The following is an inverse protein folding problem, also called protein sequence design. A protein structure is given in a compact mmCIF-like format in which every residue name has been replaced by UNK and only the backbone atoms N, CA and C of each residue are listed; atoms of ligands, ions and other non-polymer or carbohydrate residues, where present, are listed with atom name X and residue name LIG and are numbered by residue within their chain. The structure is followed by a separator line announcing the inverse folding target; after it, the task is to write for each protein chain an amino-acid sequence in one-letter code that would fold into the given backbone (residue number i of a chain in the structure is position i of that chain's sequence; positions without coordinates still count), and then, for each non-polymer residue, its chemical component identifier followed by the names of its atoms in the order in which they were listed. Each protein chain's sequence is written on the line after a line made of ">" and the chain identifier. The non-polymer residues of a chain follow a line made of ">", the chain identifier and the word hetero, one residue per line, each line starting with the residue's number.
data_IF_815972078052
#
_entry.id   IF_815972078052
#
_cell.length_a   1.000
_cell.length_b   1.000
_cell.length_c   1.000
_cell.angle_alpha   90.00
_cell.angle_beta   90.00
_cell.angle_gamma   90.00
#
_symmetry.space_group_name_H-M   'P 1'
#
loop_
_entity.id
_entity.type
_entity.pdbx_description
1 polymer ?
#
# COMPACT_ATOMS: atom_id res chain seq x y z
N UNK A 1 32.66 -18.73 43.55
CA UNK A 1 32.50 -19.87 43.20
C UNK A 1 31.28 -19.91 42.26
N UNK A 2 31.54 -19.94 40.78
CA UNK A 2 30.53 -20.06 39.82
C UNK A 2 29.13 -18.65 39.96
N UNK A 3 30.24 -18.03 39.36
CA UNK A 3 29.15 -16.71 38.26
C UNK A 3 28.51 -17.81 37.54
N UNK A 4 27.10 -18.28 37.51
CA UNK A 4 26.68 -18.68 36.70
C UNK A 4 26.01 -17.90 35.22
N UNK A 5 27.19 -17.73 34.51
CA UNK A 5 26.81 -17.20 33.51
C UNK A 5 25.87 -17.92 32.39
N UNK A 6 24.84 -17.74 32.30
CA UNK A 6 23.94 -17.88 31.15
C UNK A 6 24.15 -18.19 29.74
N UNK A 7 24.62 -20.29 29.74
CA UNK A 7 24.65 -20.79 28.64
C UNK A 7 23.89 -20.52 27.65
N UNK A 8 23.55 -20.12 27.07
CA UNK A 8 22.81 -20.16 25.93
C UNK A 8 22.97 -21.16 25.07
N UNK A 9 22.37 -21.88 24.49
CA UNK A 9 22.24 -23.31 23.76
C UNK A 9 21.86 -22.66 22.16
N UNK A 10 22.72 -22.11 20.95
CA UNK A 10 21.97 -21.56 19.99
C UNK A 10 22.17 -23.03 19.19
N UNK A 11 20.65 -23.34 18.54
CA UNK A 11 20.09 -24.35 18.25
C UNK A 11 19.87 -23.84 16.65
N UNK A 12 19.56 -25.19 15.59
CA UNK A 12 18.98 -24.42 15.07
C UNK A 12 17.38 -23.86 14.59
N UNK A 13 17.09 -24.14 15.36
CA UNK A 13 15.34 -24.11 16.09
C UNK A 13 15.09 -22.24 16.72
N UNK A 14 16.57 -22.16 17.19
CA UNK A 14 16.85 -20.45 17.84
C UNK A 14 17.32 -19.69 16.33
N UNK A 15 17.82 -20.02 15.45
CA UNK A 15 18.10 -19.35 14.55
C UNK A 15 16.84 -19.24 13.37
N UNK A 16 16.12 -19.99 13.27
CA UNK A 16 15.02 -19.81 12.49
C UNK A 16 13.98 -19.39 13.12
N UNK A 17 14.09 -19.49 14.92
CA UNK A 17 12.86 -18.35 15.46
C UNK A 17 13.34 -16.85 15.22
N UNK A 18 14.60 -16.73 15.27
CA UNK A 18 15.06 -15.11 15.18
C UNK A 18 15.09 -14.71 13.90
N UNK A 19 14.87 -15.96 13.17
CA UNK A 19 14.44 -15.57 10.96
C UNK A 19 12.76 -15.20 11.40
N UNK A 20 12.23 -15.43 11.89
CA UNK A 20 11.26 -15.61 11.71
C UNK A 20 10.41 -14.37 12.89
N UNK A 21 10.87 -13.89 13.72
CA UNK A 21 10.34 -12.63 14.70
C UNK A 21 10.81 -11.12 14.09
N UNK A 22 12.61 -11.69 13.53
CA UNK A 22 13.67 -10.59 12.55
C UNK A 22 12.13 -10.30 11.03
N UNK A 23 11.74 -11.12 10.77
CA UNK A 23 11.01 -10.73 9.52
C UNK A 23 9.54 -10.67 9.62
N UNK A 24 9.24 -10.93 10.59
CA UNK A 24 8.05 -10.56 10.75
C UNK A 24 8.01 -9.18 11.22
N UNK A 25 8.73 -8.83 12.29
CA UNK A 25 8.53 -7.11 12.92
C UNK A 25 9.72 -6.42 11.79
N UNK A 26 10.32 -6.58 11.15
CA UNK A 26 10.83 -5.69 10.00
C UNK A 26 9.55 -4.96 8.83
N UNK A 27 9.87 -3.60 8.94
CA UNK A 27 9.40 -2.88 8.07
C UNK A 27 9.78 -2.56 7.04
N UNK A 28 9.30 -2.52 5.54
CA UNK A 28 10.00 -2.29 4.31
C UNK A 28 10.26 -3.40 3.14
N UNK A 29 10.61 -3.23 2.01
CA UNK A 29 10.32 -4.13 0.98
C UNK A 29 11.74 -5.19 1.29
N UNK A 30 12.30 -6.09 0.17
CA UNK A 30 13.16 -6.68 0.32
C UNK A 30 14.72 -6.30 0.51
N UNK A 31 14.79 -5.03 -0.69
CA UNK A 31 16.24 -4.26 -0.40
C UNK A 31 16.43 -3.72 0.61
N UNK A 32 14.93 -3.39 1.44
CA UNK A 32 15.23 -2.44 2.62
C UNK A 32 14.92 -2.77 4.18
N UNK A 33 15.25 -4.09 4.13
CA UNK A 33 15.91 -5.21 5.28
C UNK A 33 17.02 -6.05 5.45
N UNK A 34 17.24 -5.99 6.18
CA UNK A 34 18.65 -6.97 6.67
C UNK A 34 18.11 -7.97 7.48
N UNK A 35 17.52 -9.13 7.02
CA UNK A 35 17.11 -10.15 8.00
C UNK A 35 18.30 -11.00 7.80
N UNK A 36 17.83 -11.59 9.16
CA UNK A 36 19.34 -12.87 9.58
C UNK A 36 19.62 -13.89 8.73
N UNK A 37 20.84 -14.90 8.72
CA UNK A 37 21.02 -16.07 8.29
C UNK A 37 20.22 -16.80 9.06
N UNK A 38 19.62 -17.57 7.96
CA UNK A 38 19.15 -18.96 8.80
C UNK A 38 20.38 -20.35 8.58
N UNK A 39 21.39 -20.16 8.86
CA UNK A 39 22.62 -21.08 8.97
C UNK A 39 23.53 -20.16 9.99
N UNK A 40 24.33 -21.06 11.06
CA UNK A 40 25.19 -20.75 11.76
C UNK A 40 26.16 -20.26 10.52
N UNK A 41 26.79 -19.23 10.34
CA UNK A 41 27.93 -18.32 9.80
C UNK A 41 29.56 -19.15 10.36
N UNK A 42 30.08 -19.66 10.10
CA UNK A 42 31.56 -19.99 10.31
C UNK A 42 32.85 -18.49 9.89
N UNK A 43 33.06 -17.78 10.78
CA UNK A 43 34.09 -16.70 10.69
C UNK A 43 35.74 -17.20 9.76
N UNK A 44 36.19 -16.39 9.53
CA UNK A 44 37.33 -16.51 8.68
C UNK A 44 38.80 -17.66 9.22
N UNK A 45 38.07 -17.89 10.78
CA UNK A 45 38.89 -18.93 11.62
C UNK A 45 38.60 -19.66 12.02
N UNK A 46 37.87 -20.11 11.02
CA UNK A 46 36.63 -21.53 11.23
C UNK A 46 35.39 -21.75 12.69
N UNK A 47 35.59 -20.32 13.30
CA UNK A 47 34.61 -20.63 14.58
C UNK A 47 32.96 -19.92 14.03
N UNK A 48 31.85 -20.79 14.62
CA UNK A 48 30.59 -20.18 14.74
C UNK A 48 30.52 -19.05 15.25
N UNK A 49 30.13 -18.29 14.55
CA UNK A 49 29.45 -16.95 14.30
C UNK A 49 28.64 -17.09 15.52
N UNK A 50 28.07 -16.77 16.73
CA UNK A 50 26.91 -16.54 17.28
C UNK A 50 25.65 -15.24 16.57
N UNK A 51 24.82 -15.97 16.29
CA UNK A 51 23.80 -14.92 15.84
C UNK A 51 23.42 -13.76 16.83
N UNK A 52 23.16 -12.34 16.90
CA UNK A 52 22.58 -11.85 17.30
C UNK A 52 21.18 -11.94 17.21
N UNK A 53 20.24 -13.16 18.63
CA UNK A 53 18.65 -13.31 18.93
C UNK A 53 18.36 -11.86 18.88
N UNK A 54 16.75 -11.77 18.60
CA UNK A 54 15.65 -10.96 18.93
C UNK A 54 15.19 -11.25 20.27
N UNK A 55 15.41 -10.87 21.24
CA UNK A 55 15.02 -11.41 22.45
C UNK A 55 13.54 -10.40 23.27
N UNK A 56 14.49 -8.62 22.94
CA UNK A 56 13.30 -7.97 23.20
C UNK A 56 13.19 -6.76 22.08
N UNK A 57 12.25 -5.72 22.43
CA UNK A 57 11.94 -4.44 21.74
C UNK A 57 12.77 -3.87 22.44
N UNK A 58 14.01 -2.97 21.27
CA UNK A 58 13.89 -3.26 19.80
C UNK A 58 14.61 -3.72 19.27
N UNK A 59 13.98 -4.14 18.08
CA UNK A 59 14.75 -5.46 17.26
C UNK A 59 16.53 -4.78 16.91
N UNK A 60 17.20 -5.86 17.29
CA UNK A 60 18.87 -5.47 16.87
C UNK A 60 19.17 -4.68 15.73
N UNK A 61 19.93 -3.52 16.24
CA UNK A 61 20.57 -2.45 15.29
C UNK A 61 21.55 -3.36 13.46
N UNK A 62 22.28 -4.33 14.13
CA UNK A 62 22.28 -5.23 12.75
C UNK A 62 21.03 -5.50 11.74
N UNK A 63 20.18 -5.80 12.34
CA UNK A 63 18.66 -6.24 11.34
C UNK A 63 18.28 -4.88 10.87
N UNK A 64 18.37 -3.95 11.39
CA UNK A 64 17.89 -2.48 10.75
C UNK A 64 18.71 -1.56 10.09
N UNK A 65 18.54 -1.66 8.50
CA UNK A 65 19.16 -1.16 7.78
C UNK A 65 19.33 0.27 7.61
N UNK A 66 20.71 1.23 7.41
CA UNK A 66 21.24 2.69 7.41
C UNK A 66 20.18 3.30 5.82
N UNK A 67 18.90 3.22 5.91
CA UNK A 67 18.70 3.87 5.51
C UNK A 67 19.34 5.62 4.73
N UNK A 68 19.76 5.45 3.68
CA UNK A 68 20.87 6.85 3.94
C UNK A 68 19.31 7.92 3.49
N UNK A 69 19.11 8.82 4.54
CA UNK A 69 18.55 10.47 4.11
C UNK A 69 18.05 10.73 2.93
N UNK A 70 17.14 10.66 1.73
CA UNK A 70 17.41 10.87 0.46
C UNK A 70 18.00 12.16 0.22
N UNK A 71 18.96 12.80 -0.37
CA UNK A 71 19.72 13.70 0.03
C UNK A 71 18.87 15.22 -1.14
N UNK A 72 18.57 16.23 -0.54
CA UNK A 72 17.61 16.99 -1.37
C UNK A 72 18.64 18.05 -2.15
N UNK A 73 19.49 17.33 -2.73
CA UNK A 73 20.24 18.26 -4.61
C UNK A 73 18.98 18.51 -4.81
N UNK A 74 19.17 19.77 -5.15
CA UNK A 74 18.06 20.25 -6.29
C UNK A 74 18.82 20.68 -7.62
N UNK A 75 18.99 19.24 -7.79
CA UNK A 75 19.36 19.19 -9.51
C UNK A 75 18.34 19.51 -10.05
N UNK A 76 17.84 20.11 -10.88
CA UNK A 76 17.18 20.78 -12.18
C UNK A 76 16.97 19.85 -13.03
N UNK A 77 15.83 18.90 -12.96
CA UNK A 77 15.88 17.78 -14.39
C UNK A 77 15.07 18.26 -15.08
N UNK A 78 14.39 17.71 -15.88
CA UNK A 78 14.04 18.00 -17.45
C UNK A 78 12.33 17.83 -16.77
N UNK A 79 12.03 16.92 -15.88
CA UNK A 79 10.45 16.64 -14.98
C UNK A 79 10.03 18.16 -14.60
N UNK A 80 11.33 18.38 -13.31
CA UNK A 80 10.96 19.64 -13.11
C UNK A 80 10.57 21.18 -13.64
N UNK A 81 11.49 20.97 -14.66
CA UNK A 81 11.41 22.32 -15.51
C UNK A 81 10.04 22.45 -16.34
N UNK A 82 9.54 20.87 -16.95
CA UNK A 82 8.01 20.75 -17.69
C UNK A 82 6.65 21.17 -16.45
N UNK A 83 7.21 20.56 -15.14
CA UNK A 83 6.39 20.71 -13.99
C UNK A 83 6.12 22.22 -13.77
N UNK A 84 7.20 23.09 -13.67
CA UNK A 84 7.25 24.29 -13.63
C UNK A 84 6.57 25.12 -14.41
N UNK A 85 6.86 24.62 -15.80
CA UNK A 85 6.22 25.63 -16.96
C UNK A 85 4.76 25.56 -17.30
N UNK A 86 4.26 24.86 -16.33
CA UNK A 86 2.94 24.50 -16.43
C UNK A 86 1.68 25.74 -15.76
N UNK A 87 0.91 26.15 -16.60
CA UNK A 87 0.73 27.46 -16.68
C UNK A 87 -1.16 27.23 -16.48
N UNK A 88 -1.45 25.80 -16.34
CA UNK A 88 -2.72 25.72 -16.32
C UNK A 88 -3.92 25.83 -17.24
N UNK A 89 -3.26 25.77 -18.41
CA UNK A 89 -4.11 25.91 -19.87
C UNK A 89 -5.18 24.74 -20.01
N UNK A 90 -5.98 24.76 -20.95
CA UNK A 90 -7.20 24.32 -21.48
C UNK A 90 -7.37 23.18 -22.28
N UNK A 91 -5.51 22.42 -22.50
CA UNK A 91 -5.30 21.37 -22.55
C UNK A 91 -4.79 20.75 -22.05
N UNK A 92 -5.78 19.80 -20.92
CA UNK A 92 -4.96 19.19 -20.61
C UNK A 92 -4.20 18.08 -20.89
N UNK A 93 -5.65 17.45 -22.19
CA UNK A 93 -5.13 16.11 -22.75
C UNK A 93 -3.89 15.49 -22.92
N UNK A 94 -3.60 16.78 -23.97
CA UNK A 94 -2.05 17.30 -24.64
C UNK A 94 -1.34 17.39 -23.73
N UNK A 95 -1.26 18.04 -22.35
CA UNK A 95 -0.17 17.80 -20.98
C UNK A 95 -0.20 16.63 -20.55
N UNK A 96 -1.04 15.96 -20.19
CA UNK A 96 -1.00 14.70 -19.77
C UNK A 96 -0.27 13.40 -20.59
N UNK A 97 -0.52 13.82 -22.01
CA UNK A 97 0.29 12.94 -23.13
C UNK A 97 2.24 13.44 -23.22
N UNK A 98 2.07 14.49 -22.57
CA UNK A 98 3.62 15.04 -22.58
C UNK A 98 3.86 15.06 -21.62
N UNK A 99 3.34 15.01 -20.49
CA UNK A 99 3.91 14.47 -19.00
C UNK A 99 4.49 13.43 -18.95
N UNK A 100 3.37 12.04 -19.71
CA UNK A 100 3.77 10.69 -19.59
C UNK A 100 5.17 10.51 -20.64
N UNK A 101 5.32 11.01 -21.50
CA UNK A 101 6.83 10.91 -22.64
C UNK A 101 7.57 11.60 -21.69
N UNK A 102 7.84 12.49 -20.74
CA UNK A 102 9.05 13.07 -20.21
C UNK A 102 9.38 12.37 -18.77
N UNK A 103 7.97 11.94 -18.35
CA UNK A 103 8.38 10.73 -17.37
C UNK A 103 8.98 9.55 -17.56
N UNK A 104 8.72 9.04 -18.98
CA UNK A 104 8.70 7.96 -19.37
C UNK A 104 10.41 7.79 -19.49
N UNK A 105 10.53 9.22 -20.52
CA UNK A 105 12.04 9.39 -20.86
C UNK A 105 13.21 9.38 -19.58
N UNK A 106 12.82 9.73 -18.65
CA UNK A 106 13.29 10.12 -17.15
C UNK A 106 13.55 8.95 -16.35
N UNK A 107 13.15 8.36 -16.56
CA UNK A 107 12.62 6.86 -15.68
C UNK A 107 13.51 5.80 -16.76
N UNK A 108 13.62 6.04 -17.58
CA UNK A 108 14.49 5.45 -18.81
C UNK A 108 15.92 5.53 -18.72
N UNK A 109 16.07 7.06 -17.87
CA UNK A 109 17.53 7.55 -18.64
C UNK A 109 18.05 8.16 -17.04
N UNK A 110 17.23 8.31 -16.23
CA UNK A 110 17.87 8.86 -15.08
C UNK A 110 16.67 8.55 -14.09
N UNK A 111 16.25 7.18 -13.46
CA UNK A 111 15.36 7.30 -12.58
C UNK A 111 15.87 7.58 -11.08
N UNK A 112 16.80 7.70 -10.84
CA UNK A 112 17.30 8.53 -9.74
C UNK A 112 17.24 9.52 -9.82
N UNK A 113 16.70 10.43 -10.49
CA UNK A 113 16.32 11.55 -10.43
C UNK A 113 14.80 11.73 -9.87
N UNK A 114 13.75 10.98 -10.76
CA UNK A 114 12.38 11.03 -9.97
C UNK A 114 12.12 10.67 -9.24
N UNK A 115 12.43 11.42 -7.78
CA UNK A 115 12.40 11.57 -6.31
C UNK A 115 11.72 12.68 -5.60
N UNK A 116 11.28 12.10 -4.27
CA UNK A 116 10.47 13.52 -3.46
C UNK A 116 9.60 14.35 -4.03
N UNK A 117 10.11 15.80 -3.89
CA UNK A 117 8.80 16.92 -4.24
C UNK A 117 8.84 17.22 -5.73
N UNK A 118 9.72 15.98 -6.57
CA UNK A 118 9.16 16.08 -8.12
C UNK A 118 7.84 15.10 -8.18
N UNK A 119 8.11 13.82 -7.66
CA UNK A 119 6.79 13.14 -7.24
C UNK A 119 5.56 13.51 -7.19
N UNK A 120 5.38 14.63 -5.96
CA UNK A 120 4.40 15.22 -4.90
C UNK A 120 3.90 16.31 -6.23
N UNK A 121 4.51 16.92 -7.18
CA UNK A 121 4.18 18.05 -7.93
C UNK A 121 3.19 17.24 -8.89
N UNK A 122 4.48 15.96 -9.40
CA UNK A 122 4.09 15.40 -10.68
C UNK A 122 2.69 14.77 -10.76
N UNK A 123 2.29 14.20 -9.21
CA UNK A 123 1.26 13.43 -8.67
C UNK A 123 -0.03 14.25 -8.30
N UNK A 124 0.01 15.21 -8.10
CA UNK A 124 -0.81 16.57 -8.18
C UNK A 124 -1.48 17.08 -9.41
N UNK A 125 -0.20 17.50 -10.10
CA UNK A 125 -0.49 17.98 -11.26
C UNK A 125 -1.35 17.69 -12.27
N UNK A 126 -0.97 15.91 -12.06
CA UNK A 126 -1.12 14.66 -13.19
C UNK A 126 -3.12 14.78 -12.93
N UNK A 127 -3.02 14.38 -11.59
CA UNK A 127 -4.64 14.29 -10.94
C UNK A 127 -5.56 15.12 -11.34
N UNK A 128 -4.82 16.56 -11.16
CA UNK A 128 -5.52 17.46 -11.38
C UNK A 128 -6.14 18.10 -12.81
N UNK A 129 -5.10 17.70 -13.97
CA UNK A 129 -5.36 17.73 -15.16
C UNK A 129 -6.25 16.22 -16.06
N UNK A 130 -5.57 15.60 -14.99
CA UNK A 130 -6.99 14.44 -15.68
C UNK A 130 -8.55 14.31 -15.24
N UNK A 131 -8.74 14.99 -14.14
CA UNK A 131 -10.20 15.58 -13.42
C UNK A 131 -10.53 16.31 -14.89
N UNK A 132 -9.61 17.02 -15.56
CA UNK A 132 -10.71 18.02 -16.27
C UNK A 132 -11.05 17.32 -17.90
N UNK A 133 -10.26 15.90 -17.83
CA UNK A 133 -10.57 14.97 -19.32
C UNK A 133 -11.44 14.43 -18.72
N UNK A 134 -12.71 14.10 -19.38
CA UNK A 134 -13.84 13.51 -19.41
C UNK A 134 -14.28 11.75 -18.95
N UNK A 135 -13.04 11.33 -20.18
CA UNK A 135 -13.05 10.00 -20.34
C UNK A 135 -12.66 9.34 -19.12
N UNK A 136 -11.41 10.26 -18.87
CA UNK A 136 -10.94 9.90 -17.57
C UNK A 136 -11.66 10.24 -16.03
N UNK A 137 -12.63 11.34 -15.83
CA UNK A 137 -13.35 11.51 -14.57
C UNK A 137 -14.33 11.50 -14.73
N UNK A 138 -14.79 9.58 -14.77
CA UNK A 138 -15.71 9.19 -15.09
C UNK A 138 -16.75 9.29 -13.56
N UNK A 139 -16.40 9.31 -12.76
CA UNK A 139 -16.82 9.40 -10.99
C UNK A 139 -17.36 10.75 -10.93
N UNK A 140 -18.75 10.73 -10.22
CA UNK A 140 -18.79 12.39 -9.61
C UNK A 140 -18.41 12.46 -8.40
N UNK A 141 -17.59 13.96 -8.40
CA UNK A 141 -17.22 14.64 -6.83
C UNK A 141 -18.19 14.08 -6.31
N UNK A 142 -18.15 14.01 -4.64
CA UNK A 142 -19.31 13.52 -3.86
C UNK A 142 -18.68 15.15 -2.47
N UNK A 143 -19.57 16.39 -2.78
CA UNK A 143 -19.33 16.90 -1.29
C UNK A 143 -19.68 16.28 0.39
N UNK A 144 -18.46 16.39 1.13
CA UNK A 144 -18.97 15.88 2.52
C UNK A 144 -19.63 17.09 3.20
N UNK A 145 -21.45 16.53 3.12
CA UNK A 145 -21.91 17.61 4.23
C UNK A 145 -21.74 16.53 5.35
N UNK A 146 -21.73 17.72 6.29
CA UNK A 146 -21.76 17.38 7.74
C UNK A 146 -20.08 16.53 7.97
N UNK A 147 -19.13 16.96 7.20
CA UNK A 147 -17.98 15.95 7.02
C UNK A 147 -17.88 15.73 8.96
N UNK A 148 -17.53 17.44 9.70
CA UNK A 148 -16.56 17.08 10.56
C UNK A 148 -17.53 16.46 12.03
N UNK A 149 -18.51 16.30 11.90
CA UNK A 149 -19.58 15.78 13.31
C UNK A 149 -19.71 14.26 12.93
N UNK A 150 -19.44 13.75 11.41
CA UNK A 150 -19.41 12.50 10.73
C UNK A 150 -17.91 11.72 11.18
N UNK A 151 -16.89 12.42 11.35
CA UNK A 151 -15.54 12.20 11.48
C UNK A 151 -15.17 12.38 12.90
N UNK A 152 -16.02 13.13 13.75
CA UNK A 152 -15.44 12.65 14.93
C UNK A 152 -16.53 11.70 15.38
N UNK A 153 -17.24 11.36 15.39
CA UNK A 153 -18.05 9.77 15.59
C UNK A 153 -17.61 8.73 15.29
N UNK A 154 -16.79 8.93 13.84
CA UNK A 154 -15.95 7.92 12.91
C UNK A 154 -14.66 6.92 13.83
N UNK A 155 -15.14 5.81 14.67
CA UNK A 155 -14.00 4.88 15.12
C UNK A 155 -13.22 3.95 14.34
N UNK A 156 -11.76 4.29 14.51
CA UNK A 156 -11.20 2.97 13.88
C UNK A 156 -11.09 1.66 14.58
N UNK A 157 -11.32 0.71 13.82
CA UNK A 157 -11.16 -0.53 14.26
C UNK A 157 -9.70 -1.14 14.93
N UNK A 158 -9.31 -2.04 15.54
CA UNK A 158 -8.12 -2.19 16.35
C UNK A 158 -7.29 -2.37 15.28
N UNK A 159 -7.37 -3.41 14.49
CA UNK A 159 -6.83 -3.25 12.51
C UNK A 159 -6.41 -2.54 12.56
N UNK A 160 -7.14 -1.19 11.70
CA UNK A 160 -7.10 -0.08 11.78
C UNK A 160 -5.59 0.96 12.10
N UNK A 161 -5.89 0.83 13.63
CA UNK A 161 -5.08 1.55 14.62
C UNK A 161 -3.86 0.92 15.08
N UNK A 162 -3.74 -0.19 14.15
CA UNK A 162 -2.50 -1.63 14.08
C UNK A 162 -1.67 -1.23 12.56
N UNK A 163 -2.53 -0.78 11.56
CA UNK A 163 -2.12 0.00 10.24
C UNK A 163 -1.67 1.07 10.40
N UNK A 164 -2.36 2.29 11.46
CA UNK A 164 -1.61 3.13 11.44
C UNK A 164 -0.10 3.21 12.06
N UNK A 165 -0.25 2.47 13.02
CA UNK A 165 1.11 2.62 13.99
C UNK A 165 2.13 1.34 12.52
N UNK A 166 2.02 0.63 12.14
CA UNK A 166 2.62 0.05 11.00
C UNK A 166 2.98 1.23 10.27
N UNK A 167 2.32 1.98 9.33
CA UNK A 167 2.49 3.14 8.62
C UNK A 167 3.89 4.32 9.14
N UNK A 168 2.91 4.52 10.19
CA UNK A 168 3.84 5.43 10.98
C UNK A 168 5.58 5.02 11.43
N UNK A 169 5.65 3.73 11.71
CA UNK A 169 6.89 3.19 11.94
C UNK A 169 7.70 3.27 10.34
N UNK A 170 7.22 2.88 9.77
CA UNK A 170 7.81 2.70 8.37
C UNK A 170 7.79 4.16 7.34
N UNK A 171 7.10 5.68 7.68
CA UNK A 171 7.03 6.34 7.33
C UNK A 171 8.76 7.47 8.20
N UNK A 172 8.63 6.83 9.23
CA UNK A 172 10.14 6.96 10.33
C UNK A 172 11.30 6.58 10.03
N UNK A 173 11.32 5.48 9.21
CA UNK A 173 12.58 4.22 8.92
C UNK A 173 12.80 4.96 7.61
N UNK A 174 11.58 5.20 6.96
CA UNK A 174 12.23 5.79 5.27
C UNK A 174 12.45 7.28 5.16
N UNK A 175 12.71 8.36 6.94
CA UNK A 175 13.07 9.29 7.22
C UNK A 175 11.83 10.33 6.20
N UNK A 176 10.74 10.17 5.90
CA UNK A 176 9.64 10.49 5.64
C UNK A 176 8.86 11.42 6.39
N UNK A 177 8.71 11.28 7.43
CA UNK A 177 7.96 11.08 8.94
C UNK A 177 9.09 11.64 9.99
N UNK A 178 8.87 12.94 10.41
CA UNK A 178 9.67 13.23 11.44
C UNK A 178 9.31 13.07 12.88
N UNK A 179 7.93 13.20 13.23
CA UNK A 179 7.09 12.83 14.51
C UNK A 179 6.46 11.86 14.91
N UNK A 180 6.24 10.93 15.53
CA UNK A 180 5.45 9.81 15.50
C UNK A 180 4.36 10.11 16.15
N UNK A 181 3.96 11.24 17.26
CA UNK A 181 2.56 11.10 17.67
C UNK A 181 1.81 12.52 16.82
N UNK A 182 2.21 13.13 16.50
CA UNK A 182 1.37 14.07 15.18
C UNK A 182 1.13 13.22 13.88
N UNK A 183 2.19 12.72 13.42
CA UNK A 183 1.69 12.35 12.31
C UNK A 183 0.77 10.93 12.76
N UNK A 184 0.79 10.35 13.41
CA UNK A 184 -0.47 9.12 13.86
C UNK A 184 -1.63 9.92 14.07
N UNK A 185 -1.93 11.52 14.71
CA UNK A 185 -2.68 11.79 15.19
C UNK A 185 -3.43 12.48 13.27
N UNK A 186 -2.54 12.53 12.73
CA UNK A 186 -2.89 13.36 11.35
C UNK A 186 -3.50 11.71 10.16
N UNK A 187 -2.63 11.31 10.70
CA UNK A 187 -3.24 9.57 9.67
C UNK A 187 -4.28 9.07 9.94
N UNK A 188 -4.63 9.32 11.71
CA UNK A 188 -5.82 8.44 11.59
C UNK A 188 -6.51 9.45 11.34
N UNK A 189 -6.60 10.97 11.66
CA UNK A 189 -7.81 11.74 10.90
C UNK A 189 -8.11 11.90 9.79
N UNK A 190 -6.87 11.18 8.92
CA UNK A 190 -7.04 11.19 6.99
C UNK A 190 -7.93 9.94 6.63
N UNK A 191 -7.70 8.72 8.41
CA UNK A 191 -8.43 7.19 8.11
C UNK A 191 -9.98 7.57 8.14
N UNK A 192 -10.43 8.63 9.08
CA UNK A 192 -11.49 8.74 9.67
C UNK A 192 -12.61 9.48 8.25
N UNK A 193 -11.45 10.63 7.61
CA UNK A 193 -12.45 11.84 6.93
C UNK A 193 -12.44 11.16 5.75
N UNK A 194 -11.18 10.30 5.07
CA UNK A 194 -11.32 8.95 4.06
C UNK A 194 -12.54 7.97 4.10
N UNK A 195 -13.03 7.28 5.63
CA UNK A 195 -13.69 6.21 5.56
C UNK A 195 -15.17 7.07 5.90
N UNK A 196 -15.27 7.94 6.18
CA UNK A 196 -16.48 8.65 6.34
C UNK A 196 -16.94 9.04 4.55
N UNK A 197 -16.14 9.83 3.76
CA UNK A 197 -16.20 10.13 2.49
C UNK A 197 -16.61 8.45 1.20
N UNK A 198 -15.88 7.22 1.56
CA UNK A 198 -16.42 6.17 0.77
C UNK A 198 -17.25 5.71 1.62
N UNK A 199 -17.96 5.82 2.79
CA UNK A 199 -19.16 5.24 3.19
C UNK A 199 -20.17 6.12 3.01
N UNK A 200 -20.15 7.50 1.88
CA UNK A 200 -20.99 7.96 1.02
C UNK A 200 -21.34 7.62 -0.20
N UNK A 201 -20.56 6.80 -1.10
CA UNK A 201 -20.69 6.10 -2.15
C UNK A 201 -20.90 4.93 -1.98
N UNK A 202 -20.83 4.23 -0.84
CA UNK A 202 -21.31 2.66 -0.72
C UNK A 202 -23.04 2.97 -1.09
N UNK A 203 -23.52 1.65 -1.34
CA UNK A 203 -24.74 1.40 -1.83
C UNK A 203 -25.11 0.55 -0.59
N UNK A 204 -26.23 0.83 -0.24
CA UNK A 204 -26.64 -0.36 1.08
C UNK A 204 -27.07 -1.41 0.20
N UNK A 205 -27.00 -2.73 0.62
CA UNK A 205 -27.58 -4.04 -0.04
C UNK A 205 -27.43 -4.99 1.39
N UNK A 206 -28.46 -6.23 1.15
CA UNK A 206 -28.72 -7.19 2.20
C UNK A 206 -27.38 -8.23 1.17
N UNK A 207 -26.68 -8.66 1.86
CA UNK A 207 -25.87 -9.72 1.25
C UNK A 207 -25.73 -10.96 2.18
N UNK A 208 -25.59 -11.72 1.88
CA UNK A 208 -25.51 -13.32 2.79
C UNK A 208 -23.84 -13.18 3.35
N UNK A 209 -23.23 -12.26 2.97
CA UNK A 209 -22.05 -12.00 2.99
C UNK A 209 -21.37 -10.67 4.27
N UNK A 210 -21.30 -10.96 5.44
CA UNK A 210 -21.70 -9.89 6.72
C UNK A 210 -20.61 -8.69 6.29
N UNK A 211 -19.46 -9.07 6.06
CA UNK A 211 -18.38 -8.43 5.66
C UNK A 211 -18.53 -7.42 4.75
N UNK A 212 -19.66 -7.24 3.73
CA UNK A 212 -20.11 -6.58 2.34
C UNK A 212 -21.51 -5.70 3.47
N UNK A 213 -21.69 -5.33 3.98
CA UNK A 213 -22.87 -4.89 4.83
C UNK A 213 -22.38 -3.61 5.55
N UNK A 214 -20.88 -3.33 5.70
CA UNK A 214 -20.24 -2.26 6.59
C UNK A 214 -18.94 -1.86 6.21
N UNK A 215 -19.06 -0.72 6.82
CA UNK A 215 -17.34 0.00 6.42
C UNK A 215 -16.35 -1.20 5.48
N UNK A 216 -15.05 -0.39 4.80
CA UNK A 216 -14.11 -1.56 4.37
C UNK A 216 -13.38 -2.37 5.60
N UNK A 217 -13.67 -3.46 5.81
CA UNK A 217 -13.22 -4.27 6.82
C UNK A 217 -11.81 -4.57 7.32
N UNK A 218 -11.10 -3.87 6.19
CA UNK A 218 -9.21 -3.88 6.16
C UNK A 218 -8.86 -2.79 6.38
N UNK A 219 -7.65 -2.62 6.36
CA UNK A 219 -6.97 -1.36 6.52
C UNK A 219 -6.40 -0.71 5.27
N UNK A 220 -6.84 0.42 4.80
CA UNK A 220 -6.78 1.42 3.39
C UNK A 220 -5.27 1.80 3.56
N UNK A 221 -4.76 0.78 2.61
CA UNK A 221 -3.31 0.81 2.44
C UNK A 221 -2.82 1.78 1.69
N UNK A 222 -3.88 1.94 0.98
CA UNK A 222 -3.84 3.27 -0.51
C UNK A 222 -3.70 4.29 0.26
N UNK A 223 -4.83 5.02 0.70
CA UNK A 223 -4.53 6.21 2.02
C UNK A 223 -3.61 6.14 2.33
N UNK A 224 -3.14 5.40 3.00
CA UNK A 224 -1.92 5.18 3.97
C UNK A 224 -0.59 5.52 3.49
N UNK A 225 -0.84 4.58 1.97
CA UNK A 225 0.56 4.88 0.59
C UNK A 225 0.94 6.31 0.61
N UNK A 226 -0.40 7.00 -0.34
CA UNK A 226 -0.88 8.23 -0.49
C UNK A 226 -0.05 9.03 0.86
N UNK A 227 -0.06 9.03 1.75
CA UNK A 227 0.07 9.83 3.83
C UNK A 227 1.63 9.65 3.26
N UNK A 228 2.23 8.91 3.28
CA UNK A 228 3.65 8.88 3.23
C UNK A 228 4.08 9.21 2.05
N UNK A 229 3.47 9.41 0.82
CA UNK A 229 3.81 9.91 -0.65
C UNK A 229 4.04 11.61 -0.11
N UNK A 230 3.20 11.61 0.73
CA UNK A 230 3.17 13.38 1.08
C UNK A 230 3.83 13.59 2.15
N UNK A 231 5.02 12.65 2.42
CA UNK A 231 5.61 13.00 3.92
C UNK A 231 4.79 13.20 5.11
N UNK A 232 3.64 12.73 5.16
CA UNK A 232 3.04 12.68 6.49
C UNK A 232 2.03 14.16 5.95
N UNK A 233 2.02 14.64 5.03
CA UNK A 233 1.06 16.02 5.18
C UNK A 233 -0.44 15.56 5.03
N UNK A 234 -1.14 15.48 5.71
CA UNK A 234 -2.79 15.02 5.63
C UNK A 234 -3.45 15.77 4.80
N UNK A 235 -3.45 16.94 4.14
CA UNK A 235 -4.20 18.19 3.81
C UNK A 235 -3.49 17.51 2.32
N UNK A 236 -2.37 17.40 1.67
CA UNK A 236 -2.40 17.39 0.35
C UNK A 236 -2.43 16.12 0.00
N UNK A 237 -2.76 15.06 1.16
CA UNK A 237 -2.79 13.84 0.77
C UNK A 237 -4.02 13.81 0.50
N UNK A 238 -5.03 14.15 1.60
CA UNK A 238 -6.65 14.16 0.89
C UNK A 238 -7.37 15.09 0.17
N UNK A 239 -6.44 16.17 -0.67
CA UNK A 239 -6.84 17.01 -1.86
C UNK A 239 -6.41 16.18 -2.79
N UNK A 240 -5.13 15.30 -3.01
CA UNK A 240 -5.01 14.41 -4.09
C UNK A 240 -6.23 13.18 -3.96
N UNK A 241 -6.65 12.72 -2.69
CA UNK A 241 -7.14 11.23 -2.63
C UNK A 241 -8.50 11.61 -3.18
N UNK A 242 -9.25 13.13 -2.99
CA UNK A 242 -10.61 13.47 -3.14
C UNK A 242 -10.59 13.52 -4.83
N UNK A 243 -9.41 14.37 -5.33
CA UNK A 243 -9.25 14.75 -6.72
C UNK A 243 -9.54 13.21 -7.27
N UNK A 244 -8.74 12.58 -7.12
CA UNK A 244 -8.10 11.26 -7.70
C UNK A 244 -9.37 9.91 -7.51
N UNK A 245 -10.33 10.28 -6.65
CA UNK A 245 -11.86 9.60 -6.28
C UNK A 245 -12.46 9.51 -7.69
N UNK A 246 -12.41 11.06 -8.26
CA UNK A 246 -13.07 11.16 -9.53
C UNK A 246 -12.89 10.56 -11.45
N UNK A 247 -11.29 10.01 -10.91
CA UNK A 247 -11.01 9.62 -12.11
C UNK A 247 -11.37 7.88 -12.04
N UNK A 248 -11.16 7.30 -13.36
CA UNK A 248 -11.43 5.75 -13.61
C UNK A 248 -10.25 5.24 -13.12
N UNK A 249 -8.80 5.48 -12.97
CA UNK A 249 -7.96 5.01 -12.38
C UNK A 249 -8.18 4.40 -10.68
N UNK A 250 -9.08 5.06 -10.01
CA UNK A 250 -9.38 5.29 -8.88
C UNK A 250 -9.60 3.85 -8.20
N UNK A 251 -10.86 3.53 -9.17
CA UNK A 251 -11.48 2.34 -9.34
C UNK A 251 -10.79 0.94 -9.28
N UNK A 252 -9.75 1.28 -10.03
CA UNK A 252 -8.43 0.12 -10.28
C UNK A 252 -7.62 -0.22 -8.87
N UNK A 253 -7.29 0.87 -8.37
CA UNK A 253 -5.55 1.28 -7.27
C UNK A 253 -6.43 1.48 -6.14
N UNK A 254 -7.10 1.62 -5.67
CA UNK A 254 -7.99 2.03 -4.74
C UNK A 254 -9.53 0.85 -4.05
N UNK A 255 -8.49 -0.37 -3.55
CA UNK A 255 -9.38 -1.21 -2.84
C UNK A 255 -10.30 -0.94 -2.09
N UNK A 256 -10.27 0.08 -1.04
CA UNK A 256 -11.38 0.08 0.01
C UNK A 256 -12.28 1.07 -0.36
N UNK A 257 -12.18 2.12 -1.92
CA UNK A 257 -13.23 2.32 -2.66
C UNK A 257 -14.26 1.39 -3.45
N UNK A 258 -13.76 0.62 -3.81
CA UNK A 258 -14.38 -0.59 -4.45
C UNK A 258 -15.49 -1.13 -3.47
N UNK A 259 -15.09 -0.93 -2.36
CA UNK A 259 -16.40 -1.91 -1.38
C UNK A 259 -18.01 -1.64 -1.27
N UNK A 260 -18.14 -2.38 -1.22
CA UNK A 260 -19.68 -2.36 -1.95
C UNK A 260 -20.07 -0.61 -2.05
N UNK A 261 -19.45 -0.46 -3.36
CA UNK A 261 -19.39 0.91 -4.29
C UNK A 261 -19.61 0.67 -5.80
N UNK A 262 -19.94 1.02 -6.75
CA UNK A 262 -19.64 1.19 -7.79
C UNK A 262 -19.88 0.41 -8.72
N UNK A 263 -19.76 -0.66 -8.65
CA UNK A 263 -20.42 -2.34 -9.25
C UNK A 263 -22.30 -2.80 -9.19
N UNK A 264 -22.07 -3.36 -10.69
CA UNK A 264 -23.44 -4.07 -10.54
C UNK A 264 -23.43 -5.12 -9.22
N UNK A 265 -25.30 -5.18 -9.12
CA UNK A 265 -25.37 -5.91 -7.77
C UNK A 265 -25.16 -7.38 -7.75
N UNK A 266 -25.33 -8.35 -8.72
CA UNK A 266 -24.87 -9.44 -9.15
C UNK A 266 -23.50 -9.94 -9.41
N UNK A 267 -22.30 -8.75 -8.89
CA UNK A 267 -20.82 -8.82 -8.53
C UNK A 267 -20.75 -8.26 -7.17
N UNK A 268 -20.78 -7.50 -7.00
CA UNK A 268 -21.44 -7.24 -5.16
C UNK A 268 -21.64 -8.31 -4.36
N UNK A 269 -22.44 -9.37 -4.69
CA UNK A 269 -22.48 -10.43 -3.92
C UNK A 269 -21.92 -11.51 -3.68
N UNK A 270 -20.38 -11.24 -4.43
CA UNK A 270 -19.79 -12.32 -3.85
C UNK A 270 -18.52 -11.68 -3.26
N UNK A 271 -18.17 -10.28 -2.83
CA UNK A 271 -17.64 -9.94 -2.79
C UNK A 271 -16.19 -9.48 -3.28
N UNK A 272 -16.33 -10.53 -4.31
CA UNK A 272 -15.15 -10.75 -5.15
C UNK A 272 -14.83 -8.74 -5.88
N UNK A 273 -13.84 -8.35 -5.75
CA UNK A 273 -13.78 -7.07 -6.55
C UNK A 273 -13.88 -7.50 -7.96
N UNK A 274 -14.51 -6.39 -8.78
CA UNK A 274 -14.33 -6.48 -10.09
C UNK A 274 -13.07 -6.76 -10.37
N UNK A 275 -12.04 -6.28 -10.72
CA UNK A 275 -10.47 -5.85 -11.33
C UNK A 275 -10.09 -7.80 -10.87
N UNK A 276 -10.32 -8.37 -9.74
CA UNK A 276 -9.41 -9.71 -9.75
C UNK A 276 -10.71 -10.35 -10.28
N UNK A 277 -11.90 -10.62 -10.45
CA UNK A 277 -13.16 -11.23 -11.09
C UNK A 277 -12.58 -10.99 -12.63
N UNK A 278 -12.22 -9.96 -13.30
CA UNK A 278 -11.87 -9.87 -14.48
C UNK A 278 -10.47 -10.48 -14.75
N UNK A 279 -9.30 -10.09 -13.92
CA UNK A 279 -8.08 -10.61 -14.05
C UNK A 279 -8.32 -12.30 -14.03
N UNK A 280 -8.59 -12.66 -12.96
CA UNK A 280 -8.90 -14.26 -12.75
C UNK A 280 -9.62 -14.60 -14.15
N UNK A 281 -10.70 -14.20 -14.93
CA UNK A 281 -11.34 -14.54 -15.97
C UNK A 281 -9.91 -14.56 -16.98
N UNK A 282 -9.43 -13.62 -17.05
CA UNK A 282 -8.44 -13.59 -18.06
C UNK A 282 -7.47 -14.43 -18.03
N UNK A 283 -7.02 -14.80 -17.14
CA UNK A 283 -5.52 -15.77 -17.11
C UNK A 283 -6.17 -16.94 -16.85
N UNK A 284 -7.72 -17.65 -16.67
CA UNK A 284 -8.01 -18.65 -16.49
C UNK A 284 -8.22 -18.44 -18.19
N UNK A 285 -8.78 -18.23 -19.34
CA UNK A 285 -8.59 -17.85 -20.85
C UNK A 285 -7.38 -18.48 -21.18
N UNK A 286 -6.41 -17.37 -20.71
CA UNK A 286 -4.92 -18.05 -21.00
C UNK A 286 -4.50 -19.47 -21.05
N UNK A 287 -4.68 -19.66 -19.55
CA UNK A 287 -4.73 -21.49 -18.89
C UNK A 287 -5.27 -22.03 -19.95
N UNK A 288 -6.41 -21.91 -20.12
CA UNK A 288 -7.30 -22.75 -21.10
C UNK A 288 -6.53 -22.93 -22.53
N UNK A 289 -6.29 -21.76 -23.08
CA UNK A 289 -5.97 -21.69 -24.51
C UNK A 289 -3.64 -22.45 -24.44
N UNK A 290 -3.37 -21.63 -23.35
CA UNK A 290 -1.53 -22.15 -23.33
C UNK A 290 -1.50 -23.64 -22.14
N UNK A 291 -2.38 -23.88 -21.22
CA UNK A 291 -1.85 -24.87 -20.43
C UNK A 291 -3.12 -26.02 -20.06
N UNK A 292 -3.46 -26.47 -21.30
CA UNK A 292 -5.17 -26.74 -21.11
C UNK A 292 -5.12 -28.43 -19.86
N UNK A 293 -3.87 -29.03 -19.48
CA UNK A 293 -3.82 -30.11 -18.58
C UNK A 293 -4.05 -29.27 -17.01
N UNK A 294 -3.38 -27.90 -16.68
CA UNK A 294 -3.26 -27.40 -15.32
C UNK A 294 -4.67 -26.99 -15.51
N UNK A 295 -5.51 -26.15 -16.28
CA UNK A 295 -6.78 -26.25 -16.09
C UNK A 295 -7.87 -27.00 -15.61
N UNK A 296 -7.46 -28.08 -16.49
CA UNK A 296 -8.40 -29.63 -16.25
C UNK A 296 -7.92 -30.12 -14.48
N UNK A 297 -6.52 -30.28 -13.78
CA UNK A 297 -6.17 -30.11 -12.79
C UNK A 297 -7.15 -29.29 -11.51
N UNK A 298 -7.29 -27.90 -12.04
CA UNK A 298 -7.63 -27.02 -10.79
C UNK A 298 -9.25 -27.31 -10.99
N UNK A 299 -10.00 -27.50 -11.99
CA UNK A 299 -11.70 -27.97 -11.99
C UNK A 299 -11.57 -29.17 -11.46
N UNK A 300 -10.88 -30.22 -11.45
CA UNK A 300 -10.91 -31.13 -11.16
C UNK A 300 -11.19 -31.06 -9.03
N UNK A 301 -9.95 -30.37 -9.08
CA UNK A 301 -9.32 -29.98 -7.27
C UNK A 301 -10.98 -29.29 -7.01
N UNK A 302 -11.42 -28.26 -7.62
CA UNK A 302 -12.53 -27.47 -7.01
C UNK A 302 -13.52 -28.06 -6.78
N UNK A 303 -14.03 -29.04 -8.09
CA UNK A 303 -15.00 -29.65 -7.87
C UNK A 303 -15.26 -31.24 -6.32
N UNK A 304 -13.45 -31.48 -6.30
CA UNK A 304 -13.78 -32.74 -5.09
C UNK A 304 -13.58 -31.70 -3.63
N UNK A 305 -13.21 -30.46 -3.64
CA UNK A 305 -13.55 -29.38 -2.42
C UNK A 305 -14.85 -29.19 -2.21
N UNK A 306 -15.85 -29.03 -3.32
CA UNK A 306 -17.25 -28.58 -3.08
C UNK A 306 -17.44 -29.95 -2.77
N UNK A 307 -17.27 -31.42 -3.44
CA UNK A 307 -18.07 -32.51 -2.89
C UNK A 307 -17.67 -33.00 -1.67
N UNK A 308 -16.66 -32.27 -0.94
CA UNK A 308 -15.89 -32.46 0.59
C UNK A 308 -16.65 -31.60 1.45
N UNK A 309 -17.23 -30.35 0.55
CA UNK A 309 -17.83 -29.28 1.75
C UNK A 309 -19.49 -29.50 1.98
N UNK A 310 -19.80 -30.36 1.09
CA UNK A 310 -21.29 -30.55 0.85
C UNK A 310 -21.60 -31.79 1.67
N UNK A 311 -20.42 -32.90 1.76
CA UNK A 311 -20.76 -34.22 2.68
C UNK A 311 -20.41 -33.93 4.03
N UNK A 312 -20.11 -32.72 4.81
CA UNK A 312 -19.88 -32.60 6.02
C UNK A 312 -21.12 -31.90 6.85
#
# INVERSE_FOLDING_TARGET
>A
KIEESETFITDMLSVERNYILVKTFLVGGPTERILPSRSLEEDNTGNVKSPILFSSYPIPKEYQPNIVRRSAIKQENDMTKFLNAHRGDKKSKLWVEKCRDVLYKMMTTKPDQTKGNVLHQLLEQMVSNQCQIQDEAIFPLFNLSDADNAIKNFKLSPLQHLGVKTVIRYGIHLKVINTSSESTEALSHLMKHTGCFLKQQQKSFKSSLRFLESIYPGFDWFTASIFIFFNGNGDRAWNFLYKFSALRTSGYMWMARLHASLSPSSLLSSGIPPLFSSTAHNIELLLQTELPLVISAFRCLATLLHRSACTG
#
